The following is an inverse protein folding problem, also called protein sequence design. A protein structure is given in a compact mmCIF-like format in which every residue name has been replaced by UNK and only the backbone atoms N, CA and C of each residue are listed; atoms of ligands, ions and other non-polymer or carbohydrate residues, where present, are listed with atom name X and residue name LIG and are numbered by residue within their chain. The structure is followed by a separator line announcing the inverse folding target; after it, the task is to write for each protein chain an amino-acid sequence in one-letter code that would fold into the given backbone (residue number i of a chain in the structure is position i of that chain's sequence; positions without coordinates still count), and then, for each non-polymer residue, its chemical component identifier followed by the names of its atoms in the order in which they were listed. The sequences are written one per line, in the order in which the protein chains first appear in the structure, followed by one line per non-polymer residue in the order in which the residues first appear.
data_IF_223949740949
#
_entry.id   IF_223949740949
#
_cell.length_a   1.000
_cell.length_b   1.000
_cell.length_c   1.000
_cell.angle_alpha   90.00
_cell.angle_beta   90.00
_cell.angle_gamma   90.00
#
_symmetry.space_group_name_H-M   'P 1'
#
loop_
_entity.id
_entity.type
_entity.pdbx_description
1 polymer ?
#
# COMPACT_ATOMS: atom_id res chain seq x y z
N UNK A 1 11.81 18.43 -22.81
CA UNK A 1 10.77 19.05 -22.35
C UNK A 1 9.93 18.32 -21.79
N UNK A 2 9.08 16.87 -22.29
CA UNK A 2 8.43 16.23 -21.80
C UNK A 2 8.90 15.49 -20.73
N UNK A 3 10.56 14.28 -20.45
CA UNK A 3 10.72 13.88 -20.02
C UNK A 3 11.42 15.09 -18.37
N UNK A 4 11.49 15.80 -18.44
CA UNK A 4 12.23 16.77 -16.82
C UNK A 4 10.70 16.57 -16.17
N UNK A 5 9.43 17.04 -16.86
CA UNK A 5 8.87 17.16 -16.02
C UNK A 5 8.13 15.93 -15.06
N UNK A 6 8.16 14.74 -15.90
CA UNK A 6 8.16 13.15 -15.30
C UNK A 6 8.89 13.29 -14.39
N UNK A 7 10.23 13.73 -14.34
CA UNK A 7 10.96 13.15 -13.22
C UNK A 7 10.88 14.09 -12.49
N UNK A 8 10.87 15.34 -12.32
CA UNK A 8 10.81 16.36 -11.43
C UNK A 8 8.81 15.59 -10.53
N UNK A 9 8.19 14.73 -11.26
CA UNK A 9 7.45 14.42 -10.69
C UNK A 9 7.57 13.19 -9.63
N UNK A 10 8.40 12.76 -10.12
CA UNK A 10 9.09 11.43 -9.45
C UNK A 10 10.45 11.95 -8.49
N UNK A 11 10.75 13.06 -8.17
CA UNK A 11 11.38 13.20 -7.09
C UNK A 11 10.77 13.36 -5.95
N UNK A 12 11.40 12.22 -5.01
CA UNK A 12 11.04 12.23 -3.51
C UNK A 12 10.55 12.95 -2.90
N UNK A 13 11.49 14.17 -2.98
CA UNK A 13 10.93 15.69 -2.19
C UNK A 13 9.17 16.56 -2.72
N UNK A 14 8.92 15.98 -3.85
CA UNK A 14 7.90 16.69 -4.29
C UNK A 14 6.59 15.89 -3.34
N UNK A 15 7.22 13.93 -4.10
CA UNK A 15 6.21 13.33 -3.91
C UNK A 15 5.76 13.36 -2.12
N UNK A 16 7.47 13.66 -1.23
CA UNK A 16 7.02 13.70 -0.08
C UNK A 16 6.09 14.99 0.59
N UNK A 17 6.32 16.07 -0.34
CA UNK A 17 5.57 17.38 0.16
C UNK A 17 3.80 16.94 -0.23
N UNK A 18 3.69 16.77 -1.53
CA UNK A 18 2.65 16.10 -1.68
C UNK A 18 1.75 15.01 -0.69
N UNK A 19 2.38 14.18 -0.26
CA UNK A 19 2.14 13.56 0.67
C UNK A 19 2.29 14.00 2.36
N UNK A 20 2.62 14.96 2.40
CA UNK A 20 3.28 15.79 3.52
C UNK A 20 2.12 16.74 3.86
N UNK A 21 1.21 17.60 2.57
CA UNK A 21 0.00 17.97 2.84
C UNK A 21 -1.09 17.02 2.54
N UNK A 22 -1.33 16.20 4.39
CA UNK A 22 -2.79 15.49 4.17
C UNK A 22 -3.87 15.83 4.10
N UNK A 23 -4.07 17.66 4.31
CA UNK A 23 -4.42 18.05 4.87
C UNK A 23 -5.63 19.10 3.34
N UNK A 24 -4.89 18.98 2.62
CA UNK A 24 -5.55 18.87 1.06
C UNK A 24 -6.82 18.82 0.39
N UNK A 25 -7.74 19.77 0.56
CA UNK A 25 -8.89 18.61 -0.14
C UNK A 25 -8.84 18.08 -1.64
N UNK A 26 -9.44 16.76 -2.36
CA UNK A 26 -8.86 16.45 -3.35
C UNK A 26 -10.09 17.23 -3.86
N UNK A 27 -10.16 16.95 -5.20
CA UNK A 27 -11.07 17.76 -6.63
C UNK A 27 -12.24 16.88 -6.88
N UNK A 28 -13.07 16.79 -6.06
CA UNK A 28 -14.63 16.15 -6.53
C UNK A 28 -14.41 15.08 -8.16
N UNK A 29 -14.34 15.73 -8.99
CA UNK A 29 -13.87 15.26 -10.35
C UNK A 29 -12.22 14.58 -10.57
N UNK A 30 -11.57 14.94 -9.68
CA UNK A 30 -10.04 13.94 -9.52
C UNK A 30 -10.71 11.96 -8.87
N UNK A 31 -11.70 12.60 -7.50
CA UNK A 31 -11.86 11.40 -6.74
C UNK A 31 -13.01 10.36 -7.90
N UNK A 32 -13.50 10.91 -8.67
CA UNK A 32 -14.67 10.53 -9.42
C UNK A 32 -13.57 9.24 -10.44
N UNK A 33 -12.45 10.14 -10.99
CA UNK A 33 -11.60 9.37 -12.07
C UNK A 33 -10.92 8.41 -10.76
N UNK A 34 -10.44 8.60 -10.02
CA UNK A 34 -9.64 7.84 -9.05
C UNK A 34 -10.68 6.00 -8.65
N UNK A 35 -12.10 6.58 -8.58
CA UNK A 35 -13.00 5.51 -8.34
C UNK A 35 -13.32 4.62 -9.63
N UNK A 36 -13.40 5.01 -10.61
CA UNK A 36 -13.22 4.78 -12.23
C UNK A 36 -12.12 3.74 -13.15
N UNK A 37 -11.04 4.25 -12.08
CA UNK A 37 -10.10 3.73 -12.49
C UNK A 37 -9.98 2.19 -11.31
N UNK A 38 -9.82 2.36 -10.28
CA UNK A 38 -10.25 1.02 -9.69
C UNK A 38 -11.18 0.54 -9.46
N UNK A 39 -12.23 0.68 -9.93
CA UNK A 39 -13.36 0.01 -10.32
C UNK A 39 -12.48 -0.95 -11.95
N UNK A 40 -12.38 -0.30 -12.72
CA UNK A 40 -11.65 -0.71 -13.93
C UNK A 40 -10.59 -1.97 -13.70
N UNK A 41 -9.75 -1.90 -12.44
CA UNK A 41 -8.66 -2.40 -12.23
C UNK A 41 -9.25 -3.64 -11.65
N UNK A 42 -10.39 -3.69 -10.54
CA UNK A 42 -10.94 -4.50 -9.84
C UNK A 42 -11.82 -5.19 -10.77
N UNK A 43 -12.17 -5.00 -11.68
CA UNK A 43 -13.46 -5.52 -13.20
C UNK A 43 -11.73 -6.61 -13.77
N UNK A 44 -11.26 -6.20 -14.08
CA UNK A 44 -9.94 -7.17 -15.14
C UNK A 44 -9.49 -8.08 -13.88
N UNK A 45 -9.59 -7.62 -13.34
CA UNK A 45 -8.49 -8.53 -11.66
C UNK A 45 -9.46 -9.39 -11.55
N UNK A 46 -11.00 -9.58 -11.69
CA UNK A 46 -11.92 -10.35 -11.71
C UNK A 46 -11.94 -11.70 -13.06
N UNK A 47 -11.77 -10.81 -13.93
CA UNK A 47 -12.16 -11.54 -15.15
C UNK A 47 -10.91 -12.36 -15.76
N UNK A 48 -9.45 -11.98 -15.03
CA UNK A 48 -8.40 -12.64 -14.76
C UNK A 48 -8.41 -13.99 -13.85
N UNK A 49 -9.03 -14.03 -12.83
CA UNK A 49 -9.18 -14.77 -11.43
C UNK A 49 -10.16 -15.95 -12.41
N UNK A 50 -11.06 -15.79 -12.77
CA UNK A 50 -12.01 -16.73 -13.12
C UNK A 50 -11.53 -17.44 -14.53
N UNK A 51 -10.75 -16.95 -15.87
CA UNK A 51 -9.85 -17.11 -16.80
C UNK A 51 -9.05 -18.49 -16.10
N UNK A 52 -8.29 -17.94 -15.26
CA UNK A 52 -6.89 -18.81 -14.18
C UNK A 52 -7.81 -20.03 -13.70
N UNK A 53 -8.73 -19.68 -13.29
CA UNK A 53 -9.88 -20.61 -12.33
C UNK A 53 -10.17 -21.53 -13.33
N UNK A 54 -10.45 -21.81 -14.65
CA UNK A 54 -11.67 -22.21 -15.55
C UNK A 54 -9.98 -22.57 -15.88
N UNK A 55 -9.13 -22.18 -16.47
CA UNK A 55 -8.02 -23.46 -17.13
C UNK A 55 -7.16 -24.14 -15.99
N UNK A 56 -7.21 -23.85 -14.70
CA UNK A 56 -6.62 -24.71 -13.89
C UNK A 56 -7.84 -26.16 -13.85
N UNK A 57 -9.29 -25.72 -13.85
CA UNK A 57 -9.83 -27.21 -13.41
C UNK A 57 -10.39 -27.65 -14.21
N UNK A 58 -10.81 -27.11 -16.15
CA UNK A 58 -10.58 -28.22 -17.38
C UNK A 58 -9.22 -28.19 -17.31
N UNK A 59 -7.64 -27.92 -17.21
CA UNK A 59 -6.60 -29.11 -17.13
C UNK A 59 -6.59 -30.28 -16.23
N UNK A 60 -7.49 -30.35 -15.12
CA UNK A 60 -7.36 -31.32 -14.13
C UNK A 60 -6.34 -31.03 -12.85
N UNK A 61 -5.47 -29.84 -13.63
CA UNK A 61 -4.37 -29.55 -11.95
C UNK A 61 -4.68 -28.85 -10.86
N UNK A 62 -6.14 -28.76 -10.44
CA UNK A 62 -6.84 -28.20 -9.17
C UNK A 62 -8.35 -28.67 -9.27
N UNK A 63 -8.74 -29.55 -8.41
CA UNK A 63 -9.95 -29.97 -8.26
C UNK A 63 -10.78 -29.16 -7.61
N UNK A 64 -12.09 -29.21 -7.48
CA UNK A 64 -12.85 -27.83 -6.76
C UNK A 64 -12.10 -28.09 -4.92
N UNK A 65 -12.35 -29.10 -4.34
CA UNK A 65 -11.78 -29.68 -2.99
C UNK A 65 -10.63 -28.81 -2.44
N UNK A 66 -9.76 -28.62 -3.30
CA UNK A 66 -8.01 -28.27 -3.04
C UNK A 66 -8.33 -27.07 -3.08
N UNK A 67 -9.13 -26.10 -4.34
CA UNK A 67 -9.29 -24.48 -4.58
C UNK A 67 -10.03 -24.28 -3.35
N UNK A 68 -11.27 -24.90 -2.81
CA UNK A 68 -11.63 -24.77 -1.62
C UNK A 68 -10.98 -24.35 -0.47
N UNK A 69 -10.09 -25.40 -0.47
CA UNK A 69 -9.34 -25.35 0.68
C UNK A 69 -7.85 -24.27 0.87
N UNK A 70 -7.35 -24.00 -0.23
CA UNK A 70 -6.63 -22.83 -0.75
C UNK A 70 -7.45 -21.42 -0.98
N UNK A 71 -8.23 -21.35 -0.84
CA UNK A 71 -8.90 -19.96 -1.52
C UNK A 71 -9.45 -19.39 0.26
N UNK A 72 -9.66 -20.40 0.75
CA UNK A 72 -9.91 -20.30 2.50
C UNK A 72 -8.74 -20.07 3.55
N UNK A 73 -7.42 -20.69 3.05
CA UNK A 73 -6.64 -20.18 3.57
C UNK A 73 -5.64 -18.82 3.22
N UNK A 74 -5.52 -18.75 1.95
CA UNK A 74 -5.07 -17.08 1.29
C UNK A 74 -6.23 -16.17 1.89
N UNK A 75 -7.28 -16.27 2.19
CA UNK A 75 -8.26 -15.34 3.13
C UNK A 75 -8.14 -15.07 4.53
N UNK A 76 -7.87 -16.34 5.35
CA UNK A 76 -7.10 -16.78 6.68
C UNK A 76 -5.65 -15.66 6.55
N UNK A 77 -4.74 -16.01 6.08
CA UNK A 77 -3.65 -14.86 5.41
C UNK A 77 -3.89 -13.93 5.62
N UNK A 78 -4.54 -13.47 4.74
CA UNK A 78 -4.90 -12.03 4.61
C UNK A 78 -5.46 -11.15 5.32
N UNK A 79 -6.60 -11.75 6.12
CA UNK A 79 -7.41 -11.04 7.28
C UNK A 79 -6.19 -10.57 8.51
N UNK A 80 -5.55 -12.05 8.98
CA UNK A 80 -4.34 -11.95 9.84
C UNK A 80 -3.33 -10.69 9.02
N UNK A 81 -2.71 -10.65 8.26
CA UNK A 81 -1.91 -9.41 7.60
C UNK A 81 -2.72 -7.86 7.93
N UNK A 82 -3.70 -7.80 7.45
CA UNK A 82 -4.56 -6.73 7.42
C UNK A 82 -4.63 -6.51 9.39
N UNK A 83 -5.23 -7.93 9.92
CA UNK A 83 -5.84 -7.13 11.60
C UNK A 83 -4.13 -6.52 12.15
N UNK A 84 -2.63 -7.12 11.34
CA UNK A 84 -1.32 -6.54 11.97
C UNK A 84 -1.43 -5.33 11.68
N UNK A 85 -1.68 -4.84 10.52
CA UNK A 85 -1.29 -3.82 9.45
C UNK A 85 -2.42 -2.69 10.31
N UNK A 86 -3.65 -3.19 11.03
CA UNK A 86 -4.74 -2.58 11.66
C UNK A 86 -3.75 -1.80 13.18
N UNK A 87 -3.54 -3.11 13.39
CA UNK A 87 -2.73 -2.85 15.19
C UNK A 87 -1.72 -1.74 14.47
N UNK A 88 -0.61 -1.50 13.65
CA UNK A 88 0.47 -1.11 13.55
C UNK A 88 0.03 0.39 13.36
N UNK A 89 -1.09 0.49 12.52
CA UNK A 89 -1.68 1.81 12.24
C UNK A 89 -2.10 2.29 13.42
N UNK A 90 -2.68 1.73 14.29
CA UNK A 90 -3.63 1.96 15.87
C UNK A 90 -2.34 2.78 16.58
N UNK A 91 -0.68 1.59 16.74
CA UNK A 91 -0.14 1.68 17.63
C UNK A 91 0.76 3.52 17.28
N UNK A 92 0.62 3.78 15.52
CA UNK A 92 1.49 4.91 15.45
C UNK A 92 0.55 6.16 15.27
N UNK A 93 -0.85 5.70 15.05
CA UNK A 93 -1.99 6.73 16.14
C UNK A 93 -1.55 7.50 17.41
N UNK A 94 -1.22 6.49 18.24
CA UNK A 94 -1.36 6.38 19.71
C UNK A 94 0.43 6.57 20.24
N UNK A 95 1.28 6.76 19.61
CA UNK A 95 2.74 6.55 19.46
C UNK A 95 3.46 7.98 19.82
N UNK A 96 2.91 9.36 19.01
CA UNK A 96 2.73 10.74 18.92
C UNK A 96 4.53 10.90 17.99
N UNK A 97 5.18 10.09 17.52
CA UNK A 97 6.02 9.51 16.86
C UNK A 97 5.66 10.25 15.34
N UNK A 98 6.29 11.07 14.73
CA UNK A 98 5.91 12.09 13.61
C UNK A 98 6.40 10.88 12.40
N UNK A 99 4.86 11.21 10.92
CA UNK A 99 4.74 10.46 10.12
C UNK A 99 6.28 9.75 9.41
N UNK A 100 7.15 11.56 9.18
CA UNK A 100 8.31 10.44 8.22
C UNK A 100 9.58 10.17 9.01
N UNK A 101 9.53 10.03 10.88
CA UNK A 101 10.29 9.33 11.80
C UNK A 101 9.86 7.50 11.98
N UNK A 102 8.44 7.82 11.64
CA UNK A 102 7.62 6.10 11.22
C UNK A 102 8.33 5.06 10.42
N UNK A 103 7.96 6.56 9.36
CA UNK A 103 8.46 5.82 7.88
C UNK A 103 9.73 5.11 7.92
N UNK A 104 10.72 6.41 8.17
CA UNK A 104 11.99 5.94 8.40
C UNK A 104 12.35 4.52 9.18
N UNK A 105 11.90 4.63 10.37
CA UNK A 105 12.05 3.26 11.28
C UNK A 105 11.90 2.20 10.68
N UNK A 106 10.37 1.90 9.66
CA UNK A 106 9.78 1.02 8.86
C UNK A 106 10.56 0.24 7.62
N UNK A 107 11.49 1.49 7.20
CA UNK A 107 12.09 1.31 5.92
C UNK A 107 14.01 0.60 6.95
N UNK A 108 14.35 1.27 7.95
CA UNK A 108 15.62 0.95 7.32
C UNK A 108 15.48 0.52 9.81
N UNK A 109 14.63 0.08 10.33
CA UNK A 109 15.32 -0.33 11.43
C UNK A 109 15.22 0.36 12.59
N UNK A 110 16.00 1.40 12.54
CA UNK A 110 16.17 2.48 13.45
C UNK A 110 15.19 4.56 13.58
N UNK A 111 15.28 4.60 14.46
CA UNK A 111 14.44 5.72 14.45
C UNK A 111 16.17 7.03 14.41
N UNK A 112 16.25 7.57 13.80
CA UNK A 112 17.37 8.65 13.72
C UNK A 112 17.71 9.36 15.06
N UNK A 113 18.67 8.34 15.58
CA UNK A 113 19.13 9.45 16.86
C UNK A 113 19.35 10.73 16.69
N UNK A 114 18.90 11.69 17.07
CA UNK A 114 18.70 13.02 17.32
C UNK A 114 20.46 13.03 18.59
N UNK A 115 21.71 12.66 17.58
CA UNK A 115 22.55 12.78 18.59
C UNK A 115 23.37 14.15 18.07
N UNK A 116 22.99 14.97 18.62
CA UNK A 116 23.13 16.17 19.63
C UNK A 116 22.98 16.37 20.69
N UNK A 117 23.84 15.48 21.89
CA UNK A 117 24.31 16.20 22.73
C UNK A 117 25.87 16.88 23.18
N UNK A 118 26.01 18.24 22.84
CA UNK A 118 27.10 18.25 23.52
C UNK A 118 28.81 17.93 22.88
N UNK A 119 28.82 18.78 21.89
CA UNK A 119 30.45 19.36 21.68
C UNK A 119 30.37 20.79 21.71
N UNK A 120 30.90 21.00 22.65
CA UNK A 120 31.62 22.19 23.34
C UNK A 120 31.45 23.37 22.84
N UNK A 121 31.20 24.51 24.43
CA UNK A 121 31.57 25.60 24.95
C UNK A 121 31.12 25.36 26.52
#
# INVERSE_FOLDING_TARGET
MRVQAVWDMLSDQKIWNLLGDVQRPLDEDIIRLMFIEIFSRVKVLEEENLALRVLLMEQGLVDEELYAITRRAVREFLKEKDDERARESEFFARSGIPFPEWVNFKLRGTFSDSSNSSEGL
#
